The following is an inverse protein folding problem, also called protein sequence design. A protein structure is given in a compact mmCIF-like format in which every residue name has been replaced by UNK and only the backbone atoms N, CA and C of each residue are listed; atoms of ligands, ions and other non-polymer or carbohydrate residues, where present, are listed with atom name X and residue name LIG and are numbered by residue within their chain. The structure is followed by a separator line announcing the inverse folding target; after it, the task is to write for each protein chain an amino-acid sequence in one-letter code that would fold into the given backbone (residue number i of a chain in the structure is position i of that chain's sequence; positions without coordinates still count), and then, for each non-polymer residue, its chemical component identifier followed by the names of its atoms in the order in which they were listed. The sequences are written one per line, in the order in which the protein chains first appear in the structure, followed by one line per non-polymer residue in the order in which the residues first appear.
data_IF_003732393287
#
_entry.id   IF_003732393287
#
_cell.length_a   1.000
_cell.length_b   1.000
_cell.length_c   1.000
_cell.angle_alpha   90.00
_cell.angle_beta   90.00
_cell.angle_gamma   90.00
#
_symmetry.space_group_name_H-M   'P 1'
#
loop_
_entity.id
_entity.type
_entity.pdbx_description
1 polymer ?
#
# COMPACT_ATOMS: atom_id res chain seq x y z
N UNK A 1 6.18 -13.85 10.31
CA UNK A 1 5.23 -13.35 11.06
C UNK A 1 4.96 -12.10 11.17
N UNK A 2 3.73 -12.09 12.44
CA UNK A 2 3.02 -10.52 12.26
C UNK A 2 3.24 -9.64 12.42
N UNK A 3 3.52 -8.43 11.56
CA UNK A 3 3.50 -6.87 12.02
C UNK A 3 2.86 -6.00 12.94
N UNK A 4 2.97 -5.00 13.67
CA UNK A 4 2.64 -4.54 14.38
C UNK A 4 1.60 -3.72 13.85
N UNK A 5 0.16 -3.41 14.39
CA UNK A 5 -0.81 -2.60 14.09
C UNK A 5 -0.41 -1.14 13.51
N UNK A 6 -0.02 -0.92 12.50
CA UNK A 6 0.22 0.79 12.61
C UNK A 6 -0.87 2.14 13.00
N UNK A 7 -2.00 1.50 12.86
CA UNK A 7 -3.01 2.27 13.36
C UNK A 7 -2.59 2.80 15.44
N UNK A 8 -1.98 1.82 15.71
CA UNK A 8 -1.71 1.80 17.34
C UNK A 8 0.01 2.09 17.40
N UNK A 9 0.65 2.40 16.33
CA UNK A 9 2.13 2.49 16.54
C UNK A 9 2.51 3.99 16.26
N UNK A 10 3.46 4.41 17.38
CA UNK A 10 3.93 5.88 17.17
C UNK A 10 4.50 5.82 15.09
N UNK A 11 4.58 7.41 14.74
CA UNK A 11 4.81 7.30 13.37
C UNK A 11 5.94 6.90 13.20
N UNK A 12 7.00 6.93 13.92
CA UNK A 12 8.46 6.31 13.81
C UNK A 12 8.64 4.69 14.20
N UNK A 13 7.30 3.79 14.51
CA UNK A 13 7.39 2.87 14.63
C UNK A 13 6.34 2.18 13.71
N UNK A 14 6.17 2.81 13.15
CA UNK A 14 4.61 1.87 12.36
C UNK A 14 5.84 0.75 11.24
N UNK A 15 5.16 0.03 11.14
CA UNK A 15 5.83 -1.29 9.82
C UNK A 15 6.05 -0.14 8.52
N UNK A 16 7.59 -0.62 8.14
CA UNK A 16 7.33 -0.30 6.83
C UNK A 16 7.08 -0.95 5.72
N UNK A 17 7.22 -0.95 4.14
CA UNK A 17 6.77 -1.56 3.37
C UNK A 17 7.92 -3.04 3.38
N UNK A 18 9.08 -2.52 3.71
CA UNK A 18 9.94 -3.85 3.67
C UNK A 18 9.07 -5.17 4.73
N UNK A 19 8.75 -4.67 5.87
CA UNK A 19 8.00 -5.04 6.98
C UNK A 19 6.95 -5.65 6.61
N UNK A 20 6.23 -5.12 5.87
CA UNK A 20 4.79 -5.51 4.84
C UNK A 20 5.23 -6.66 3.91
N UNK A 21 6.04 -6.45 2.91
CA UNK A 21 6.61 -7.39 2.60
C UNK A 21 6.98 -8.45 3.03
N UNK A 22 7.93 -8.61 4.06
CA UNK A 22 8.43 -9.95 4.72
C UNK A 22 7.07 -10.35 5.52
N UNK A 23 6.45 -10.21 6.12
CA UNK A 23 5.58 -10.86 6.47
C UNK A 23 4.29 -11.27 5.75
N UNK A 24 4.13 -10.54 4.57
CA UNK A 24 2.77 -11.12 3.56
C UNK A 24 3.37 -12.54 2.71
N UNK A 25 2.22 -13.19 2.36
CA UNK A 25 2.49 -14.73 1.63
C UNK A 25 1.33 -15.05 1.10
N UNK A 26 1.56 -15.10 -0.13
CA UNK A 26 0.67 -15.21 -1.65
C UNK A 26 0.28 -16.61 -1.37
N UNK A 27 -1.15 -16.74 -1.52
CA UNK A 27 -1.90 -18.20 -1.35
C UNK A 27 -2.60 -18.07 -3.01
N UNK A 28 -1.43 -19.01 -3.53
CA UNK A 28 -1.37 -18.88 -5.41
C UNK A 28 -2.61 -20.26 -5.90
N UNK A 29 -3.71 -19.85 -5.24
CA UNK A 29 -5.30 -20.78 -5.46
C UNK A 29 -5.83 -20.58 -6.47
N UNK A 30 -5.94 -19.36 -7.33
CA UNK A 30 -6.48 -18.93 -8.55
C UNK A 30 -6.12 -19.88 -9.46
N UNK A 31 -7.14 -20.49 -9.91
CA UNK A 31 -6.70 -21.63 -10.85
C UNK A 31 -6.96 -20.43 -12.10
N UNK A 32 -5.77 -21.39 -13.30
CA UNK A 32 -5.74 -20.44 -14.07
C UNK A 32 -4.28 -19.67 -14.85
N UNK A 33 -4.04 -19.07 -15.93
CA UNK A 33 -2.80 -18.15 -16.52
C UNK A 33 -3.14 -16.61 -14.99
N UNK A 34 -1.83 -16.63 -15.11
CA UNK A 34 -1.64 -15.48 -14.23
C UNK A 34 -2.21 -14.38 -14.69
N UNK A 35 -3.06 -13.40 -13.64
CA UNK A 35 -4.27 -12.49 -14.47
C UNK A 35 -3.25 -11.44 -14.49
N UNK A 36 -3.57 -10.63 -16.02
CA UNK A 36 -3.28 -9.13 -16.57
C UNK A 36 -3.46 -8.10 -15.46
N UNK A 37 -4.47 -8.00 -14.36
CA UNK A 37 -4.33 -7.23 -13.53
C UNK A 37 -4.79 -7.26 -11.85
N UNK A 38 -4.37 -6.64 -10.77
CA UNK A 38 -4.88 -7.07 -10.09
C UNK A 38 -5.09 -5.61 -9.06
N UNK A 39 -6.27 -5.84 -8.30
CA UNK A 39 -6.45 -4.61 -7.40
C UNK A 39 -6.20 -4.91 -5.85
N UNK A 40 -5.72 -4.16 -5.56
CA UNK A 40 -5.53 -4.20 -4.06
C UNK A 40 -6.53 -2.98 -3.78
N UNK A 41 -7.43 -3.08 -2.78
CA UNK A 41 -8.69 -2.57 -1.31
C UNK A 41 -8.44 -2.45 -0.94
N UNK A 42 -8.41 -1.47 0.02
CA UNK A 42 -8.37 -1.13 1.62
C UNK A 42 -9.23 0.02 1.74
N UNK A 43 -9.68 -0.22 3.29
CA UNK A 43 -10.31 1.42 3.75
C UNK A 43 -10.30 2.55 3.56
N UNK A 44 -8.52 3.02 3.72
CA UNK A 44 -7.75 3.77 4.53
C UNK A 44 -6.64 4.02 4.11
N UNK A 45 -6.18 4.67 3.30
CA UNK A 45 -4.94 4.72 3.19
C UNK A 45 -4.35 5.54 3.60
N UNK A 46 -2.46 5.37 4.48
CA UNK A 46 -2.33 6.15 4.88
C UNK A 46 -0.96 6.87 4.33
N UNK A 47 -0.12 6.16 4.61
CA UNK A 47 1.21 6.58 4.08
C UNK A 47 1.39 5.72 2.89
N UNK A 48 0.39 4.48 2.88
CA UNK A 48 0.02 3.14 1.59
C UNK A 48 1.07 1.95 2.28
N UNK A 49 1.82 2.46 2.86
CA UNK A 49 2.95 1.15 3.39
C UNK A 49 2.59 -0.54 3.21
N UNK A 50 1.51 -0.88 3.79
CA UNK A 50 0.99 -1.74 4.32
C UNK A 50 0.99 -2.10 2.49
N UNK A 51 0.09 -1.25 1.90
CA UNK A 51 -0.21 -1.26 -0.31
C UNK A 51 1.04 -1.72 -0.69
N UNK A 52 2.12 -0.91 -0.46
CA UNK A 52 3.79 -1.25 -1.50
C UNK A 52 4.22 -2.72 -0.86
N UNK A 53 4.03 -2.70 0.45
CA UNK A 53 4.55 -4.03 0.60
C UNK A 53 3.83 -5.03 -0.01
N UNK A 54 2.44 -5.03 -0.01
CA UNK A 54 1.38 -6.10 -1.00
C UNK A 54 1.52 -6.28 -1.89
N UNK A 55 1.83 -4.82 -2.86
CA UNK A 55 2.55 -4.82 -4.18
C UNK A 55 3.18 -5.78 -4.35
N UNK A 56 4.66 -5.23 -3.91
CA UNK A 56 5.73 -6.00 -4.27
C UNK A 56 5.60 -7.34 -3.75
N UNK A 57 4.85 -7.57 -3.13
CA UNK A 57 4.90 -9.50 -2.63
C UNK A 57 3.68 -10.08 -3.64
N UNK A 58 3.01 -9.33 -4.61
CA UNK A 58 2.38 -9.87 -5.59
C UNK A 58 3.09 -9.15 -7.04
N UNK A 59 3.87 -8.89 -7.03
CA UNK A 59 4.28 -8.70 -8.44
C UNK A 59 5.62 -9.95 -8.49
N UNK A 60 6.04 -10.22 -7.26
CA UNK A 60 7.13 -11.49 -7.59
C UNK A 60 6.43 -12.43 -7.43
N UNK A 61 4.97 -12.89 -6.88
CA UNK A 61 4.05 -14.13 -7.15
C UNK A 61 3.44 -14.01 -8.39
N UNK A 62 3.36 -12.47 -9.38
CA UNK A 62 2.80 -12.63 -10.48
C UNK A 62 3.96 -11.57 -11.90
N UNK A 63 4.68 -12.38 -11.86
CA UNK A 63 5.72 -11.08 -12.77
C UNK A 63 4.70 -11.01 -14.24
N UNK A 64 4.81 -9.69 -14.17
CA UNK A 64 4.34 -8.96 -15.37
C UNK A 64 2.94 -8.58 -15.42
N UNK A 65 2.21 -9.14 -14.34
CA UNK A 65 0.72 -8.29 -13.62
C UNK A 65 0.82 -6.40 -13.32
N UNK A 66 -0.33 -6.37 -13.81
CA UNK A 66 -0.43 -4.46 -13.17
C UNK A 66 -0.63 -4.45 -11.80
N UNK A 67 -0.39 -4.09 -10.96
CA UNK A 67 -0.73 -4.30 -10.09
C UNK A 67 -1.49 -2.30 -9.52
N UNK A 68 -3.04 -2.34 -9.10
CA UNK A 68 -3.06 -0.83 -8.92
C UNK A 68 -3.71 -1.34 -7.33
N UNK A 69 -3.87 0.27 -6.77
CA UNK A 69 -4.39 0.05 -5.13
C UNK A 69 -5.79 1.17 -5.58
N UNK A 70 -7.07 0.78 -4.85
CA UNK A 70 -8.17 1.47 -4.60
C UNK A 70 -8.08 1.85 -3.09
N UNK A 71 -8.40 2.81 -2.34
CA UNK A 71 -8.90 3.40 -0.74
C UNK A 71 -10.18 4.41 -0.75
N UNK A 72 -10.98 3.91 0.20
CA UNK A 72 -12.32 4.54 0.06
C UNK A 72 -11.92 6.17 0.65
N UNK A 73 -10.42 6.10 1.67
CA UNK A 73 -9.99 7.39 2.17
C UNK A 73 -8.76 7.66 2.38
N UNK A 74 -8.18 8.58 2.53
CA UNK A 74 -6.70 8.80 2.68
C UNK A 74 -6.45 9.79 3.67
N UNK A 75 -5.36 9.38 4.78
CA UNK A 75 -5.16 10.50 5.47
C UNK A 75 -4.96 11.94 5.10
N UNK A 76 -5.25 12.76 5.85
CA UNK A 76 -4.12 14.42 5.34
C UNK A 76 -3.38 14.64 6.29
N UNK A 77 -1.96 15.09 6.27
CA UNK A 77 -1.09 15.52 7.43
C UNK A 77 -0.84 16.50 7.52
N UNK A 78 -1.43 17.68 6.70
CA UNK A 78 -1.37 19.15 6.95
C UNK A 78 -3.04 19.40 7.16
N UNK A 79 -3.45 20.19 7.82
CA UNK A 79 -4.86 20.17 7.85
C UNK A 79 -5.31 21.70 6.21
N UNK A 80 -4.05 22.36 6.01
CA UNK A 80 -4.03 23.18 4.69
C UNK A 80 -4.33 22.17 3.73
N UNK A 81 -4.20 20.57 3.66
CA UNK A 81 -4.51 20.14 2.26
C UNK A 81 -5.97 19.68 2.31
N UNK A 82 -6.84 19.90 3.46
CA UNK A 82 -8.05 19.86 3.43
C UNK A 82 -9.11 20.48 2.43
N UNK A 83 -9.19 20.00 1.31
CA UNK A 83 -10.20 20.99 0.27
C UNK A 83 -11.56 20.78 0.54
N UNK A 84 -12.30 19.51 0.50
CA UNK A 84 -13.65 18.98 0.60
C UNK A 84 -13.85 17.82 1.43
N UNK A 85 -14.69 17.24 1.57
CA UNK A 85 -15.06 15.45 2.59
C UNK A 85 -14.98 15.06 0.93
N UNK A 86 -14.80 15.21 -0.14
CA UNK A 86 -15.01 14.03 -1.41
C UNK A 86 -13.84 14.62 -1.91
N UNK A 87 -12.94 14.01 -2.55
CA UNK A 87 -11.63 14.75 -3.67
C UNK A 87 -11.17 13.52 -3.69
N UNK A 88 -12.00 12.59 -5.07
CA UNK A 88 -10.89 11.77 -5.36
C UNK A 88 -9.61 12.38 -5.99
N UNK A 89 -8.69 11.10 -6.03
CA UNK A 89 -7.32 11.34 -6.09
C UNK A 89 -6.88 10.13 -6.89
N UNK A 90 -5.97 10.06 -8.39
CA UNK A 90 -5.61 9.44 -8.86
C UNK A 90 -3.97 9.63 -8.71
N UNK A 91 -2.87 9.07 -8.71
CA UNK A 91 -1.66 9.11 -8.08
C UNK A 91 -0.77 7.58 -7.73
N UNK A 92 0.49 7.92 -7.42
CA UNK A 92 1.26 6.74 -6.99
C UNK A 92 1.90 6.69 -6.10
N UNK A 93 1.95 5.53 -4.89
CA UNK A 93 2.59 5.28 -3.70
C UNK A 93 4.19 4.59 -4.10
N UNK A 94 4.94 5.53 -4.07
CA UNK A 94 6.54 5.38 -4.13
C UNK A 94 7.32 4.62 -3.02
N UNK A 95 7.89 3.67 -3.05
CA UNK A 95 9.38 3.74 -1.60
C UNK A 95 9.96 4.92 -1.96
N UNK A 96 10.48 5.18 -0.85
CA UNK A 96 11.48 6.41 -0.34
C UNK A 96 12.73 5.74 -0.01
N UNK A 97 13.73 5.34 -0.77
CA UNK A 97 14.89 5.14 -0.35
C UNK A 97 15.87 5.51 1.22
N UNK A 98 15.73 7.15 0.91
CA UNK A 98 16.20 7.35 2.22
C UNK A 98 15.54 7.17 3.43
N UNK A 99 14.72 7.37 3.29
CA UNK A 99 13.88 6.84 4.74
C UNK A 99 13.23 5.38 4.93
N UNK A 100 13.30 5.13 4.01
CA UNK A 100 12.45 3.43 3.71
C UNK A 100 10.93 3.46 3.89
N UNK A 101 10.48 4.24 3.58
CA UNK A 101 8.90 4.70 3.97
C UNK A 101 8.71 4.92 2.82
N UNK A 102 6.91 5.42 2.76
CA UNK A 102 6.49 5.90 1.27
C UNK A 102 6.04 6.88 1.47
N UNK A 103 6.20 7.52 -0.15
CA UNK A 103 5.46 9.00 -0.04
C UNK A 103 4.78 8.57 -1.20
N UNK A 104 3.10 9.22 -1.31
CA UNK A 104 2.16 9.54 -1.82
C UNK A 104 2.30 10.78 -3.01
N UNK A 105 2.18 10.37 -3.99
CA UNK A 105 2.58 11.34 -5.56
C UNK A 105 1.10 11.70 -6.25
N UNK A 106 0.64 12.48 -5.94
CA UNK A 106 -1.18 12.90 -6.91
C UNK A 106 -0.91 12.36 -8.74
#
# INVERSE_FOLDING_TARGET
MAVRKAASSRASERPKPKEHFASLRVQRRISGPPPKEILLVDDIITRGSTLLGAANRLAEAFPGTRIRAFGAMTTISDRTDFVALTKPLIGSIQYRPSTEDTIRRP
#
